data_IF_122035873234
#
_entry.id   IF_122035873234
#
_cell.length_a   1.000
_cell.length_b   1.000
_cell.length_c   1.000
_cell.angle_alpha   90.00
_cell.angle_beta   90.00
_cell.angle_gamma   90.00
#
_symmetry.space_group_name_H-M   'P 1'
#
loop_
_entity.id
_entity.type
_entity.pdbx_description
1 polymer ?
#
# COMPACT_ATOMS: atom_id res chain seq x y z
N UNK A 1 -5.65 -6.26 -16.07
CA UNK A 1 -6.34 -6.60 -15.00
C UNK A 1 -6.48 -4.73 -14.06
N UNK A 2 -6.25 -4.22 -14.05
CA UNK A 2 -6.17 -3.65 -13.30
C UNK A 2 -7.12 -2.23 -13.85
N UNK A 3 -6.51 -2.27 -14.86
CA UNK A 3 -7.28 -1.25 -15.91
C UNK A 3 -8.54 -1.70 -16.51
N UNK A 4 -8.93 -2.59 -16.20
CA UNK A 4 -9.98 -2.96 -17.31
C UNK A 4 -11.10 -3.80 -16.11
N UNK A 5 -10.73 -4.23 -14.58
CA UNK A 5 -12.03 -3.97 -14.07
C UNK A 5 -12.21 -3.02 -12.64
N UNK A 6 -11.32 -2.23 -12.70
CA UNK A 6 -11.41 -1.81 -11.52
C UNK A 6 -11.39 -1.87 -9.82
N UNK A 7 -11.54 -1.58 -8.78
CA UNK A 7 -11.36 -2.39 -7.94
C UNK A 7 -12.81 -3.00 -7.51
N UNK A 8 -12.49 -4.06 -6.23
CA UNK A 8 -13.66 -5.18 -6.33
C UNK A 8 -14.52 -4.05 -5.13
N UNK A 9 -15.78 -4.50 -5.52
CA UNK A 9 -16.52 -3.76 -4.31
C UNK A 9 -15.86 -4.09 -2.93
N UNK A 10 -16.13 -2.87 -2.22
CA UNK A 10 -15.37 -2.81 -0.87
C UNK A 10 -15.94 -3.76 0.25
N UNK A 11 -17.05 -4.43 0.40
CA UNK A 11 -17.79 -6.04 1.12
C UNK A 11 -16.81 -7.09 0.45
N UNK A 12 -16.20 -7.39 -0.65
CA UNK A 12 -15.43 -8.36 -0.96
C UNK A 12 -13.96 -7.79 -1.00
N UNK A 13 -13.53 -6.48 -1.16
CA UNK A 13 -11.91 -5.91 -0.61
C UNK A 13 -11.40 -6.35 -0.11
N UNK A 14 -10.38 -7.56 0.38
CA UNK A 14 -9.27 -8.12 1.44
C UNK A 14 -8.76 -6.89 2.32
N UNK A 15 -8.49 -5.70 1.82
CA UNK A 15 -7.50 -4.77 2.46
C UNK A 15 -8.67 -3.72 3.53
N UNK A 16 -10.08 -3.75 2.83
CA UNK A 16 -11.21 -3.48 3.69
C UNK A 16 -11.27 -4.17 4.87
N UNK A 17 -11.32 -5.79 4.84
CA UNK A 17 -11.51 -6.57 5.95
C UNK A 17 -10.10 -6.53 7.27
N UNK A 18 -8.91 -6.34 6.50
CA UNK A 18 -7.41 -5.73 7.16
C UNK A 18 -8.01 -4.94 7.64
N UNK A 19 -8.51 -3.27 7.19
CA UNK A 19 -8.56 -2.25 8.01
C UNK A 19 -9.42 -2.62 9.01
N UNK A 20 -10.83 -3.21 8.85
CA UNK A 20 -11.92 -3.75 9.79
C UNK A 20 -11.16 -4.16 11.15
N UNK A 21 -10.44 -5.51 10.89
CA UNK A 21 -9.83 -6.51 11.94
C UNK A 21 -8.83 -5.40 12.46
N UNK A 22 -7.91 -4.44 11.74
CA UNK A 22 -6.51 -3.41 12.39
C UNK A 22 -7.86 -2.05 13.74
N UNK A 23 -8.78 -1.75 13.00
CA UNK A 23 -9.33 -1.01 13.74
C UNK A 23 -9.99 -1.50 15.23
N UNK A 24 -10.41 -2.73 15.38
CA UNK A 24 -11.27 -3.74 15.73
C UNK A 24 -9.97 -4.15 16.70
N UNK A 25 -9.01 -4.38 16.62
CA UNK A 25 -7.56 -4.80 17.43
C UNK A 25 -7.12 -3.18 18.07
N UNK A 26 -6.92 -2.56 17.13
CA UNK A 26 -6.56 -1.12 17.98
C UNK A 26 -6.91 -0.89 19.00
N UNK A 27 -8.41 -1.29 19.58
CA UNK A 27 -9.41 -0.33 21.08
C UNK A 27 -8.72 -1.51 22.32
N UNK A 28 -7.79 -2.26 21.55
CA UNK A 28 -6.99 -3.99 22.67
C UNK A 28 -5.83 -3.29 22.62
N UNK A 29 -5.12 -2.79 21.81
CA UNK A 29 -3.64 -2.57 21.51
C UNK A 29 -3.62 -1.25 23.19
N UNK A 30 -2.72 -1.46 24.15
CA UNK A 30 -2.14 -1.06 25.23
C UNK A 30 -1.19 -0.49 25.03
N UNK A 31 -0.02 -0.83 24.31
CA UNK A 31 1.32 -0.96 24.35
C UNK A 31 2.28 -1.87 23.32
N UNK A 32 3.39 -1.85 22.80
CA UNK A 32 4.50 -2.72 22.41
C UNK A 32 3.87 -4.15 22.36
N UNK A 33 3.69 -4.57 23.45
CA UNK A 33 3.38 -6.22 23.53
C UNK A 33 2.08 -6.58 22.95
N UNK A 34 0.95 -5.54 23.25
CA UNK A 34 -0.06 -5.93 22.73
C UNK A 34 0.09 -5.37 21.38
N UNK A 35 0.63 -4.84 20.95
CA UNK A 35 0.21 -3.88 19.67
C UNK A 35 1.20 -5.25 18.30
N UNK A 36 2.53 -5.56 19.09
CA UNK A 36 2.87 -7.08 18.07
C UNK A 36 2.13 -8.06 18.26
N UNK A 37 1.41 -8.46 19.25
CA UNK A 37 0.71 -9.38 19.43
C UNK A 37 -0.43 -9.42 18.26
N UNK A 38 -1.64 -8.60 18.08
CA UNK A 38 -2.55 -8.08 17.47
C UNK A 38 -1.99 -7.77 16.13
N UNK A 39 -0.78 -7.20 15.89
CA UNK A 39 -0.13 -7.18 14.54
C UNK A 39 0.33 -8.71 14.03
N UNK A 40 0.72 -9.44 14.89
CA UNK A 40 1.41 -10.84 14.35
C UNK A 40 -0.13 -11.96 14.12
N UNK A 41 -1.49 -11.47 14.97
CA UNK A 41 -2.31 -12.36 14.98
C UNK A 41 -3.25 -12.07 13.48
N UNK A 42 -2.92 -10.97 13.18
CA UNK A 42 -4.09 -10.40 11.51
C UNK A 42 -2.90 -10.66 10.90
N UNK A 43 -1.41 -10.76 10.75
CA UNK A 43 -0.68 -11.13 9.56
C UNK A 43 -0.95 -12.37 9.63
N UNK A 44 -1.05 -13.53 10.49
CA UNK A 44 -1.75 -14.82 10.06
C UNK A 44 -2.95 -14.95 9.86
N UNK A 45 -3.80 -14.35 10.32
CA UNK A 45 -5.22 -14.10 9.66
C UNK A 45 -5.06 -14.27 8.27
N UNK A 46 -4.12 -13.23 7.63
CA UNK A 46 -4.50 -12.99 6.49
C UNK A 46 -3.49 -13.29 5.70
N UNK A 47 -2.25 -13.82 5.72
CA UNK A 47 -0.98 -14.19 5.06
C UNK A 47 -1.52 -16.00 4.95
N UNK A 48 -1.93 -16.67 6.01
CA UNK A 48 -1.77 -17.87 6.12
C UNK A 48 -3.15 -18.36 5.41
N UNK A 49 -4.05 -18.02 5.04
CA UNK A 49 -5.05 -18.75 4.05
C UNK A 49 -4.94 -18.28 2.71
N UNK A 50 -4.30 -17.05 2.74
CA UNK A 50 -3.58 -16.75 1.11
C UNK A 50 -2.47 -17.69 1.04
N UNK A 51 -1.43 -18.10 1.86
CA UNK A 51 -0.62 -18.95 1.37
C UNK A 51 -1.44 -20.44 0.96
N UNK A 52 -2.38 -20.67 2.10
CA UNK A 52 -2.70 -22.00 1.49
C UNK A 52 -3.44 -22.03 0.30
N UNK A 53 -3.97 -20.96 0.00
CA UNK A 53 -5.18 -20.66 -1.51
C UNK A 53 -3.74 -21.07 -2.47
N UNK A 54 -2.66 -20.33 -2.34
CA UNK A 54 -1.70 -20.38 -3.54
C UNK A 54 -1.13 -21.70 -3.30
N UNK A 55 -0.97 -22.61 -2.09
CA UNK A 55 -0.79 -23.96 -2.40
C UNK A 55 -1.66 -24.76 -2.93
N UNK A 56 -2.69 -24.81 -2.63
CA UNK A 56 -3.77 -25.32 -3.29
C UNK A 56 -4.22 -25.50 -5.16
N UNK A 57 -4.07 -23.94 -5.36
CA UNK A 57 -4.04 -23.59 -6.18
C UNK A 57 -2.96 -23.50 -7.80
N UNK A 58 -2.03 -23.44 -7.50
CA UNK A 58 -0.33 -23.44 -7.77
C UNK A 58 -0.08 -24.66 -9.01
N UNK A 59 -0.70 -26.06 -8.48
CA UNK A 59 -0.56 -27.12 -9.43
C UNK A 59 -1.83 -27.14 -10.15
N UNK A 60 -2.87 -26.61 -10.21
CA UNK A 60 -4.02 -26.30 -11.34
C UNK A 60 -3.62 -25.53 -12.44
N UNK A 61 -3.86 -26.20 -13.49
CA UNK A 61 -3.60 -25.38 -15.05
C UNK A 61 -4.32 -24.25 -15.02
N UNK A 62 -5.24 -23.99 -14.38
CA UNK A 62 -6.36 -22.25 -13.90
C UNK A 62 -5.53 -21.94 -12.87
N UNK A 63 -5.22 -22.27 -12.10
CA UNK A 63 -5.12 -22.07 -10.99
C UNK A 63 -4.33 -20.69 -10.71
N UNK A 64 -3.38 -20.31 -11.72
CA UNK A 64 -2.43 -19.33 -11.90
C UNK A 64 -3.24 -18.05 -12.52
N UNK A 65 -4.46 -18.66 -13.21
CA UNK A 65 -5.67 -17.06 -13.62
C UNK A 65 -6.07 -16.60 -12.30
N UNK A 66 -6.81 -17.36 -11.27
CA UNK A 66 -7.31 -17.26 -10.06
C UNK A 66 -6.78 -16.84 -9.10
N UNK A 67 -5.18 -17.36 -9.30
CA UNK A 67 -4.19 -16.28 -8.15
C UNK A 67 -4.23 -15.27 -8.53
N UNK A 68 -3.76 -14.70 -9.89
CA UNK A 68 -3.88 -13.70 -10.59
C UNK A 68 -5.34 -12.49 -10.52
N UNK A 69 -6.28 -13.14 -10.59
CA UNK A 69 -7.65 -12.21 -9.89
C UNK A 69 -7.07 -12.07 -8.35
N UNK A 70 -7.20 -12.74 -7.52
CA UNK A 70 -6.98 -12.72 -6.06
C UNK A 70 -5.92 -11.79 -5.63
N UNK A 71 -5.01 -11.92 -6.28
CA UNK A 71 -3.57 -11.00 -6.39
C UNK A 71 -4.23 -9.38 -6.77
N UNK A 72 -5.13 -9.30 -7.37
CA UNK A 72 -4.83 -7.95 -8.36
C UNK A 72 -5.77 -6.92 -6.85
N UNK A 73 -6.49 -7.69 -6.14
CA UNK A 73 -7.24 -5.84 -4.44
C UNK A 73 -6.02 -5.86 -3.92
N UNK A 74 -4.85 -6.43 -4.11
CA UNK A 74 -3.72 -6.34 -3.10
C UNK A 74 -2.17 -5.15 -3.72
N UNK A 75 -2.79 -4.59 -5.06
CA UNK A 75 -2.12 -3.74 -5.17
C UNK A 75 -3.17 -2.68 -6.12
N UNK A 76 -2.86 -1.58 -6.36
CA UNK A 76 -3.63 -0.31 -7.21
C UNK A 76 -2.53 0.93 -7.65
N UNK A 77 -2.65 0.05 -8.93
CA UNK A 77 -2.09 1.19 -9.90
C UNK A 77 -2.84 2.50 -10.58
N UNK A 78 -4.01 1.55 -10.57
CA UNK A 78 -4.89 2.61 -11.47
C UNK A 78 -5.76 3.77 -10.74
N UNK A 79 -5.63 3.33 -9.64
CA UNK A 79 -5.99 4.54 -8.33
C UNK A 79 -5.01 5.66 -8.20
N UNK A 80 -3.55 4.95 -8.11
CA UNK A 80 -2.33 5.87 -7.95
C UNK A 80 -2.53 6.66 -9.13
N UNK A 81 -2.52 6.52 -10.32
CA UNK A 81 -2.26 7.15 -11.33
C UNK A 81 -3.10 8.42 -11.53
N UNK A 82 -4.76 7.82 -11.44
CA UNK A 82 -5.72 8.93 -11.09
C UNK A 82 -5.44 10.54 -10.42
N UNK A 83 -4.98 9.62 -9.12
CA UNK A 83 -4.76 10.60 -7.82
C UNK A 83 -3.95 11.51 -8.36
N UNK A 84 -2.75 11.12 -9.08
CA UNK A 84 -1.87 11.84 -9.21
C UNK A 84 -1.98 12.90 -10.94
N UNK A 85 -2.49 12.58 -11.73
CA UNK A 85 -3.23 13.26 -12.94
C UNK A 85 -4.43 13.98 -12.63
N UNK A 86 -4.98 13.96 -11.75
CA UNK A 86 -6.06 14.64 -11.04
C UNK A 86 -5.67 15.83 -10.43
N UNK A 87 -4.40 15.71 -9.85
CA UNK A 87 -3.63 17.13 -9.76
C UNK A 87 -3.36 17.73 -10.69
N UNK A 88 -2.38 17.47 -11.60
CA UNK A 88 -2.04 17.82 -12.65
C UNK A 88 -3.64 19.12 -13.09
N UNK A 89 -4.11 18.19 -13.16
CA UNK A 89 -5.66 18.57 -13.87
C UNK A 89 -5.85 19.72 -13.39
N UNK A 90 -5.86 19.62 -11.70
CA UNK A 90 -6.75 20.81 -10.46
C UNK A 90 -5.97 21.82 -10.78
N UNK A 91 -4.42 21.61 -11.16
CA UNK A 91 -3.78 22.92 -11.71
C UNK A 91 -3.72 23.82 -12.99
N UNK A 92 -4.32 23.17 -13.85
CA UNK A 92 -4.85 23.99 -14.99
C UNK A 92 -5.91 24.68 -14.44
N UNK A 93 -6.99 24.16 -13.70
CA UNK A 93 -8.15 25.34 -13.20
C UNK A 93 -7.37 26.29 -12.13
N UNK A 94 -6.10 26.29 -11.54
CA UNK A 94 -5.57 26.91 -10.78
C UNK A 94 -4.58 26.51 -9.21
N UNK A 95 -3.64 27.41 -9.30
CA UNK A 95 -2.64 26.81 -8.06
C UNK A 95 -3.93 25.96 -6.69
N UNK A 96 -4.70 27.17 -5.70
CA UNK A 96 -5.62 26.91 -5.11
C UNK A 96 -5.83 25.46 -5.50
N UNK A 97 -6.58 24.87 -6.65
CA UNK A 97 -7.31 23.94 -6.94
C UNK A 97 -6.24 22.51 -6.70
N UNK A 98 -4.74 22.97 -7.23
CA UNK A 98 -3.81 22.29 -7.20
C UNK A 98 -3.52 21.62 -5.88
N UNK A 99 -3.24 22.28 -5.02
CA UNK A 99 -2.99 21.92 -4.03
C UNK A 99 -4.11 21.95 -2.62
N UNK A 100 -5.65 21.92 -2.80
CA UNK A 100 -6.22 21.26 -2.75
C UNK A 100 -6.43 19.78 -2.72
N UNK A 101 -5.99 19.82 -4.23
CA UNK A 101 -6.13 17.79 -4.72
C UNK A 101 -5.05 17.15 -4.02
N UNK A 102 -3.86 18.00 -4.34
CA UNK A 102 -2.20 17.26 -3.31
C UNK A 102 -2.88 16.89 -2.10
N UNK A 103 -3.37 17.65 -1.06
CA UNK A 103 -3.55 17.38 0.12
C UNK A 103 -4.41 16.14 0.22
N UNK A 104 -4.81 15.63 -0.56
CA UNK A 104 -5.69 14.40 -0.45
C UNK A 104 -4.71 13.16 -0.44
N UNK A 105 -3.55 13.02 -1.11
CA UNK A 105 -2.49 12.11 -1.36
C UNK A 105 -1.02 12.35 -0.43
N UNK A 106 -0.77 13.87 0.30
CA UNK A 106 0.65 13.89 0.56
C UNK A 106 -0.30 14.34 2.44
N UNK A 107 0.72 13.81 3.26
CA UNK A 107 0.31 14.27 4.98
C UNK A 107 0.68 15.72 5.31
N UNK A 108 1.88 16.95 4.51
CA UNK A 108 2.02 17.65 4.67
C UNK A 108 1.51 18.92 4.70
N UNK A 109 1.83 19.82 5.01
CA UNK A 109 0.82 20.89 4.51
C UNK A 109 0.78 21.26 3.20
N UNK A 110 0.05 22.17 2.48
CA UNK A 110 0.27 22.45 0.91
C UNK A 110 -0.32 23.89 0.41
N UNK A 111 -0.83 24.40 1.52
CA UNK A 111 -0.97 25.87 1.72
C UNK A 111 0.33 26.55 1.12
N UNK A 112 1.32 26.64 1.17
CA UNK A 112 1.97 27.90 0.80
C UNK A 112 3.27 27.05 -0.50
N UNK A 113 2.87 26.18 -1.10
CA UNK A 113 3.45 25.42 -1.72
C UNK A 113 2.87 25.93 -3.21
N UNK A 114 4.43 26.84 -4.25
CA UNK A 114 4.14 27.27 -5.38
C UNK A 114 3.89 26.27 -6.27
N UNK A 115 3.51 26.33 -7.62
CA UNK A 115 2.47 25.40 -8.69
C UNK A 115 3.82 23.97 -8.95
N UNK A 116 5.35 24.64 -8.90
CA UNK A 116 5.88 23.50 -9.10
C UNK A 116 6.59 22.57 -7.88
N UNK A 117 6.11 22.92 -6.73
CA UNK A 117 6.88 22.35 -5.60
C UNK A 117 5.28 21.51 -5.60
N UNK A 118 4.14 22.15 -5.70
CA UNK A 118 2.76 19.98 -6.01
C UNK A 118 3.47 19.73 -7.04
N UNK A 119 3.73 20.14 -8.12
CA UNK A 119 4.06 18.82 -9.26
C UNK A 119 5.29 17.89 -8.04
N UNK A 120 6.33 18.18 -7.68
CA UNK A 120 7.36 17.36 -7.17
C UNK A 120 6.90 16.58 -6.12
N UNK A 121 5.79 17.41 -5.25
CA UNK A 121 5.13 16.77 -4.05
C UNK A 121 3.98 15.29 -4.67
N UNK A 122 3.45 15.82 -5.46
CA UNK A 122 2.91 14.49 -6.35
C UNK A 122 3.51 13.46 -7.17
N UNK A 123 4.77 14.25 -7.41
CA UNK A 123 5.80 13.00 -8.01
C UNK A 123 6.71 12.08 -7.01
N UNK A 124 7.30 12.83 -6.23
CA UNK A 124 7.41 11.90 -4.36
C UNK A 124 6.41 10.75 -4.49
N UNK A 125 4.71 11.66 -4.08
CA UNK A 125 4.08 10.60 -3.89
C UNK A 125 3.66 9.79 -5.00
N UNK A 126 3.93 9.96 -5.58
CA UNK A 126 3.66 8.55 -6.92
C UNK A 126 4.95 7.50 -7.07
N UNK A 127 5.92 8.14 -6.46
CA UNK A 127 6.85 6.86 -6.67
C UNK A 127 7.08 6.84 -5.23
N UNK A 128 6.75 7.20 -4.54
CA UNK A 128 6.34 6.46 -2.58
C UNK A 128 5.25 5.01 -2.64
N UNK A 129 4.18 6.11 -3.13
CA UNK A 129 3.10 4.49 -3.68
C UNK A 129 2.83 3.88 -4.87
N UNK A 130 4.41 4.18 -5.62
CA UNK A 130 4.48 3.00 -6.57
C UNK A 130 5.02 1.78 -6.21
N UNK A 131 6.21 2.44 -5.08
CA UNK A 131 6.81 0.84 -4.26
C UNK A 131 5.71 0.31 -3.50
N UNK A 132 5.08 1.21 -2.94
CA UNK A 132 4.38 0.69 -1.41
C UNK A 132 3.11 -0.57 -2.22
N UNK A 133 2.07 0.32 -3.13
CA UNK A 133 0.89 0.22 -3.75
C UNK A 133 1.49 -1.31 -5.16
N UNK A 134 2.73 -0.86 -5.46
CA UNK A 134 2.62 -1.82 -6.58
C UNK A 134 4.31 -3.10 -6.66
N UNK A 135 5.21 -2.43 -6.52
CA UNK A 135 6.24 -3.29 -6.46
C UNK A 135 6.48 -3.91 -5.23
N UNK A 136 6.49 -3.93 -4.59
CA UNK A 136 6.46 -4.52 -3.19
C UNK A 136 5.17 -5.71 -3.11
N UNK A 137 4.06 -5.64 -3.35
CA UNK A 137 3.01 -6.83 -3.76
C UNK A 137 3.62 -7.64 -4.84
N UNK A 138 3.81 -6.82 -5.44
CA UNK A 138 5.00 -7.82 -6.76
C UNK A 138 5.96 -8.58 -6.61
N UNK A 139 6.70 -7.81 -6.00
CA UNK A 139 7.83 -8.55 -5.10
C UNK A 139 7.59 -9.72 -4.25
N UNK A 140 6.79 -9.41 -3.59
CA UNK A 140 6.65 -10.29 -2.22
C UNK A 140 5.87 -11.55 -2.95
N UNK A 141 5.08 -11.22 -3.86
CA UNK A 141 4.16 -12.40 -4.47
C UNK A 141 4.93 -13.52 -5.61
N UNK A 142 6.07 -12.84 -6.21
CA UNK A 142 7.04 -13.55 -6.56
C UNK A 142 7.89 -14.36 -5.87
N UNK A 143 8.59 -13.86 -4.42
CA UNK A 143 8.98 -14.25 -3.82
C UNK A 143 8.75 -15.33 -2.72
N UNK A 144 7.34 -14.94 -2.24
CA UNK A 144 6.75 -15.94 -1.27
C UNK A 144 5.01 -16.12 -1.74
N UNK A 145 4.99 -16.16 -3.00
CA UNK A 145 3.38 -16.32 -3.32
C UNK A 145 2.44 -15.27 -2.63
N UNK A 146 0.80 -15.87 -2.83
CA UNK A 146 0.03 -14.88 -2.76
C UNK A 146 -0.31 -14.45 -0.99
N UNK A 147 0.29 -15.87 -0.38
CA UNK A 147 0.75 -15.45 1.18
C UNK A 147 1.43 -13.68 1.29
N UNK A 148 3.02 -14.00 0.58
CA UNK A 148 3.72 -12.54 1.20
C UNK A 148 2.97 -11.46 0.09
N UNK A 149 2.04 -11.44 -1.01
CA UNK A 149 1.51 -9.91 -0.45
C UNK A 149 0.69 -9.97 -0.01
N UNK A 150 -0.27 -10.79 0.21
CA UNK A 150 -1.36 -10.18 1.56
C UNK A 150 -0.60 -9.88 2.76
N UNK A 151 0.56 -10.56 3.09
CA UNK A 151 1.50 -10.49 4.66
C UNK A 151 2.02 -8.65 4.07
N UNK A 152 2.60 -8.79 2.98
CA UNK A 152 3.10 -7.20 3.08
C UNK A 152 2.13 -6.29 2.83
N UNK A 153 0.89 -6.15 2.13
CA UNK A 153 -0.02 -5.47 2.13
C UNK A 153 -0.90 -5.01 3.19
N UNK A 154 -1.02 -5.90 4.28
CA UNK A 154 -1.34 -6.26 5.69
C UNK A 154 -0.64 -5.57 6.54
N UNK A 155 0.96 -5.72 6.55
CA UNK A 155 1.59 -4.51 7.25
C UNK A 155 1.88 -3.22 6.65
N UNK A 156 1.78 -2.97 5.55
CA UNK A 156 1.83 -1.33 4.97
C UNK A 156 -0.19 -0.86 5.16
N UNK A 157 -0.99 -1.86 5.40
CA UNK A 157 -2.29 -1.39 5.77
C UNK A 157 -2.25 -1.01 7.59
N UNK A 158 -1.30 -1.80 7.99
CA UNK A 158 -1.16 -1.95 9.61
C UNK A 158 -0.52 -0.52 9.87
N UNK A 159 0.59 0.05 9.16
CA UNK A 159 1.24 0.90 9.23
C UNK A 159 0.67 2.19 8.95
N UNK A 160 -0.09 2.61 8.06
CA UNK A 160 -1.39 3.19 7.35
C UNK A 160 -2.17 3.77 8.23
N UNK A 161 -2.60 2.96 9.82
CA UNK A 161 -3.50 3.03 10.42
C UNK A 161 -2.76 3.07 11.91
N UNK A 162 -1.66 2.32 12.13
CA UNK A 162 -1.00 2.36 13.41
C UNK A 162 0.23 3.20 13.79
N UNK A 163 0.87 3.43 12.13
CA UNK A 163 2.18 3.55 12.69
C UNK A 163 2.29 5.32 12.87
N UNK A 164 1.60 6.37 13.17
CA UNK A 164 1.44 7.58 13.20
C UNK A 164 2.39 8.14 14.54
N UNK A 165 3.11 8.98 14.34
CA UNK A 165 4.08 9.15 15.52
C UNK A 165 3.63 9.31 17.05
N UNK A 166 2.45 9.94 16.66
CA UNK A 166 1.24 10.30 18.01
C UNK A 166 0.59 8.66 18.66
N UNK A 167 0.82 8.01 17.76
CA UNK A 167 0.29 6.70 18.80
C UNK A 167 1.09 6.08 19.52
N UNK A 168 2.01 6.77 19.77
CA UNK A 168 3.91 6.43 20.53
C UNK A 168 3.76 4.34 20.48
N UNK A 169 4.65 4.00 21.22
CA UNK A 169 4.47 2.46 22.16
C UNK A 169 3.98 1.70 21.35
N UNK A 170 2.34 2.37 21.22
CA UNK A 170 1.58 1.48 20.80
C UNK A 170 1.23 0.99 19.16
N UNK A 171 2.10 2.05 18.28
CA UNK A 171 1.73 1.79 16.46
C UNK A 171 3.16 1.20 16.31
N UNK A 172 4.27 1.11 17.28
CA UNK A 172 5.90 1.35 16.72
C UNK A 172 6.26 -0.05 16.20
N UNK A 173 4.96 -1.10 16.55
CA UNK A 173 5.35 -2.55 16.26
C UNK A 173 5.14 -2.50 14.58
N UNK A 174 3.90 -1.72 14.31
CA UNK A 174 3.75 -1.88 13.09
C UNK A 174 4.29 -0.70 11.85
N UNK A 175 4.78 -0.07 12.04
CA UNK A 175 5.88 0.86 12.24
C UNK A 175 7.10 0.63 11.57
N UNK A 176 7.84 -0.26 12.10
CA UNK A 176 8.77 -1.22 12.39
C UNK A 176 8.96 -2.43 11.38
N UNK A 177 7.53 -2.90 11.02
CA UNK A 177 7.87 -3.99 10.77
C UNK A 177 7.32 -3.58 9.10
N UNK A 178 6.88 -2.85 8.92
CA UNK A 178 6.96 -1.87 7.43
C UNK A 178 7.86 -1.22 7.08
N UNK A 179 8.18 -0.52 7.80
CA UNK A 179 10.05 -0.28 7.57
C UNK A 179 11.18 -1.35 6.85
N UNK A 180 10.68 -2.72 7.78
CA UNK A 180 11.30 -3.85 7.65
C UNK A 180 11.25 -4.24 6.25
N UNK A 181 10.00 -4.85 6.05
CA UNK A 181 9.11 -5.23 4.73
C UNK A 181 9.82 -4.30 3.46
N UNK A 182 9.82 -2.97 3.75
CA UNK A 182 10.18 -1.74 2.73
C UNK A 182 11.56 -1.36 2.05
N UNK A 183 12.38 -2.06 3.17
CA UNK A 183 13.74 -2.10 2.92
C UNK A 183 14.38 -2.27 1.03
N UNK A 184 13.79 -3.56 0.57
CA UNK A 184 13.86 -4.41 -0.54
C UNK A 184 13.52 -3.53 -1.58
N UNK A 185 12.26 -3.30 -1.09
CA UNK A 185 11.10 -2.70 -2.28
C UNK A 185 11.74 -1.29 -2.74
N UNK A 186 11.97 -0.70 -1.57
CA UNK A 186 12.45 1.30 -2.09
C UNK A 186 13.32 1.15 -2.86
N UNK A 187 14.42 -0.13 -2.44
CA UNK A 187 15.76 0.38 -3.05
C UNK A 187 15.69 -0.39 -4.47
N UNK A 188 14.52 -1.37 -4.60
CA UNK A 188 15.05 -1.82 -5.97
C UNK A 188 14.07 -0.72 -7.04
N UNK A 189 12.90 0.15 -6.65
CA UNK A 189 11.86 1.14 -6.61
C UNK A 189 13.06 2.31 -7.30
N UNK A 190 13.84 2.91 -6.38
CA UNK A 190 15.00 3.90 -6.61
C UNK A 190 15.87 3.45 -7.93
N UNK A 191 15.72 1.88 -7.60
CA UNK A 191 17.19 1.84 -8.93
C UNK A 191 16.79 1.86 -10.14
N UNK A 192 15.00 1.58 -10.18
CA UNK A 192 14.60 1.91 -11.41
C UNK A 192 14.03 2.97 -11.81
N UNK A 193 13.99 3.78 -11.24
CA UNK A 193 13.43 5.09 -11.15
C UNK A 193 15.00 6.12 -11.89
N UNK A 194 15.81 5.99 -10.65
CA UNK A 194 17.52 6.21 -11.26
C UNK A 194 17.86 5.65 -13.23
N UNK A 195 17.59 4.43 -13.54
CA UNK A 195 18.16 3.83 -14.97
C UNK A 195 17.51 4.52 -15.74
N UNK A 196 15.99 5.32 -15.55
CA UNK A 196 15.41 5.77 -16.99
C UNK A 196 16.12 7.74 -17.28
N UNK A 197 16.99 7.94 -16.01
CA UNK A 197 17.89 8.94 -16.26
C UNK A 197 18.55 9.12 -16.86
N UNK A 198 19.17 7.97 -17.01
CA UNK A 198 20.78 7.71 -18.27
C UNK A 198 20.03 8.30 -19.84
N UNK A 199 20.60 9.04 -20.47
CA UNK A 199 20.76 9.51 -21.83
C UNK A 199 20.95 8.66 -22.50
#
# INVERSE_FOLDING_TARGET
LDALFGEPPSRLHPVVWMGRYLAWAWRRVRGFPSGAFYWALGALLFALPAFLLDLLLRPLAWGWVVLGLLLKPLFSLRMLLLEVFGVEKALEEGLEAGRRRLSRIVSRRTEDLSAEEVREAALESLAENLSDSLLAPLLYYALFGLGGAALYRYANTADAMWGYPEHGARGAFAARADDLLNLLPARLTGLLLCQQRAP
#
